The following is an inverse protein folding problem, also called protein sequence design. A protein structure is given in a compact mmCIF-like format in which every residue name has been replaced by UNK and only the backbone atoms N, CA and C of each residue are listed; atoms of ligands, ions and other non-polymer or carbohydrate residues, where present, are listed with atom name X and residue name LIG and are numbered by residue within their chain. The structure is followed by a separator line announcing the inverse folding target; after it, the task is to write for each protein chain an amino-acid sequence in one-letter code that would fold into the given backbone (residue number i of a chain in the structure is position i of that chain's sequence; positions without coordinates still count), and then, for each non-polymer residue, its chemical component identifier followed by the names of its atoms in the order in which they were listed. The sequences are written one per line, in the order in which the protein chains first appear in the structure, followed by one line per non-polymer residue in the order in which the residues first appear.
data_IF_306776781945
#
_entry.id   IF_306776781945
#
_cell.length_a   1.000
_cell.length_b   1.000
_cell.length_c   1.000
_cell.angle_alpha   90.00
_cell.angle_beta   90.00
_cell.angle_gamma   90.00
#
_symmetry.space_group_name_H-M   'P 1'
#
loop_
_entity.id
_entity.type
_entity.pdbx_description
1 polymer ?
#
# COMPACT_ATOMS: atom_id res chain seq x y z
N UNK A 1 12.41 16.43 8.66
CA UNK A 1 12.15 18.13 8.33
C UNK A 1 11.13 18.38 7.57
N UNK A 2 10.53 17.37 6.62
CA UNK A 2 9.58 17.59 6.13
C UNK A 2 8.67 16.74 6.06
N UNK A 3 6.83 16.40 6.20
CA UNK A 3 6.40 15.05 6.06
C UNK A 3 5.43 15.26 4.88
N UNK A 4 4.82 15.20 4.30
CA UNK A 4 3.66 15.50 3.38
C UNK A 4 2.65 13.77 3.67
N UNK A 5 1.10 14.14 3.50
CA UNK A 5 0.68 12.72 3.97
C UNK A 5 -0.46 13.83 3.18
N UNK A 6 -1.58 12.54 2.72
CA UNK A 6 -2.82 12.23 1.94
C UNK A 6 -3.91 11.59 2.82
N UNK A 7 -5.33 12.55 2.64
CA UNK A 7 -6.20 12.25 3.63
C UNK A 7 -6.68 11.31 3.77
N UNK A 8 -7.17 10.54 2.11
CA UNK A 8 -7.53 9.50 1.67
C UNK A 8 -6.56 8.20 2.26
N UNK A 9 -5.59 8.17 2.32
CA UNK A 9 -4.47 7.22 2.90
C UNK A 9 -4.83 6.60 4.51
N UNK A 10 -5.50 7.49 5.45
CA UNK A 10 -6.26 7.34 6.71
C UNK A 10 -8.12 7.74 6.65
N UNK A 11 -8.17 7.45 5.83
CA UNK A 11 -10.16 7.13 5.71
C UNK A 11 -10.64 8.69 5.97
N UNK A 12 -9.79 9.93 5.09
CA UNK A 12 -10.26 11.30 5.01
C UNK A 12 -10.90 11.08 3.54
N UNK A 13 -11.19 12.74 2.93
CA UNK A 13 -11.80 12.49 1.98
C UNK A 13 -10.31 12.41 0.89
N UNK A 14 -11.00 11.94 -0.53
CA UNK A 14 -9.73 12.68 -1.65
C UNK A 14 -9.41 13.72 -2.33
N UNK A 15 -8.33 14.23 -2.63
CA UNK A 15 -8.69 15.80 -2.84
C UNK A 15 -7.57 16.79 -1.89
N UNK A 16 -7.48 16.22 -0.75
CA UNK A 16 -7.14 17.10 0.36
C UNK A 16 -5.73 16.12 0.79
N UNK A 17 -4.98 16.85 1.57
CA UNK A 17 -3.69 16.54 2.46
C UNK A 17 -2.89 17.59 3.01
N UNK A 18 -1.45 17.55 3.77
CA UNK A 18 -1.13 18.32 4.45
C UNK A 18 0.77 18.11 4.04
N UNK A 19 1.05 19.22 4.44
CA UNK A 19 2.92 19.29 4.04
C UNK A 19 3.13 19.81 5.76
N UNK A 20 3.99 18.83 5.87
CA UNK A 20 4.33 18.91 7.58
C UNK A 20 6.20 19.82 6.84
N UNK A 21 6.18 20.99 7.69
CA UNK A 21 7.37 21.60 7.45
C UNK A 21 7.97 22.37 8.73
N UNK A 22 9.37 21.57 9.30
CA UNK A 22 9.89 21.94 10.50
C UNK A 22 10.33 23.45 10.81
N UNK A 23 10.36 23.70 11.65
CA UNK A 23 10.23 25.44 12.00
C UNK A 23 11.43 26.21 11.28
N UNK A 24 12.58 24.77 10.97
CA UNK A 24 13.94 25.73 10.55
C UNK A 24 14.60 25.03 9.19
N UNK A 25 13.28 25.24 8.15
CA UNK A 25 13.37 24.23 7.07
C UNK A 25 12.21 25.77 6.22
N UNK A 26 12.88 27.01 5.65
CA UNK A 26 12.76 27.39 4.89
C UNK A 26 12.42 27.10 3.16
N UNK A 27 11.49 26.89 3.01
CA UNK A 27 10.90 26.67 1.38
C UNK A 27 9.86 27.48 0.85
N UNK A 28 9.77 27.69 -0.86
CA UNK A 28 9.72 28.96 -1.50
C UNK A 28 7.93 28.03 -2.19
N UNK A 29 6.90 29.09 -1.65
CA UNK A 29 5.69 28.74 -2.62
C UNK A 29 6.06 27.94 -4.00
N UNK A 30 5.25 26.82 -4.17
CA UNK A 30 5.07 26.53 -5.54
C UNK A 30 3.68 27.90 -6.08
N UNK A 31 2.79 27.46 -5.47
CA UNK A 31 1.30 28.63 -5.75
C UNK A 31 1.32 29.61 -5.01
N UNK A 32 1.94 31.18 -5.74
CA UNK A 32 1.10 32.25 -4.82
C UNK A 32 0.50 32.43 -4.67
N UNK A 33 -0.09 33.07 -3.15
CA UNK A 33 -1.16 33.58 -2.91
C UNK A 33 -1.36 34.06 -1.27
N UNK A 34 -2.37 34.23 -0.29
CA UNK A 34 -2.50 34.48 0.93
C UNK A 34 -2.23 34.28 1.30
N UNK A 35 -3.13 32.88 1.01
CA UNK A 35 -3.79 31.57 1.80
C UNK A 35 -2.46 30.70 2.41
N UNK A 36 -2.86 29.73 3.45
CA UNK A 36 -2.07 28.99 4.18
C UNK A 36 -0.34 29.65 4.47
N UNK A 37 -1.05 30.84 5.12
CA UNK A 37 0.65 31.57 5.60
C UNK A 37 1.57 31.86 4.78
N UNK A 38 1.10 32.38 3.16
CA UNK A 38 1.34 32.66 2.07
C UNK A 38 2.33 31.04 0.98
N UNK A 39 1.91 30.43 2.00
CA UNK A 39 2.37 28.74 1.84
C UNK A 39 2.05 28.27 0.31
N UNK A 40 0.99 28.43 -0.02
CA UNK A 40 0.27 28.20 -1.25
C UNK A 40 -1.19 28.69 -1.34
N UNK A 41 -1.23 29.61 -2.63
CA UNK A 41 -2.56 30.08 -2.75
C UNK A 41 -3.52 29.41 -3.08
N UNK A 42 -4.97 30.43 -3.47
CA UNK A 42 -5.95 29.34 -3.71
C UNK A 42 -6.96 28.87 -2.61
N UNK A 43 -8.38 29.33 -2.81
CA UNK A 43 -9.30 28.82 -2.06
C UNK A 43 -9.54 27.55 -0.64
N UNK A 44 -9.20 27.93 0.27
CA UNK A 44 -9.01 26.32 1.23
C UNK A 44 -10.60 25.21 0.67
N UNK A 45 -10.24 24.26 0.64
CA UNK A 45 -10.82 23.12 0.49
C UNK A 45 -11.83 22.93 2.10
N UNK A 46 -12.12 23.58 2.58
CA UNK A 46 -12.84 23.70 4.42
C UNK A 46 -13.30 21.86 4.60
N UNK A 47 -13.82 21.51 3.60
CA UNK A 47 -15.18 20.51 3.29
C UNK A 47 -13.69 19.08 3.74
N UNK A 48 -12.86 19.32 2.90
CA UNK A 48 -11.57 17.99 3.26
C UNK A 48 -10.75 18.16 4.26
N UNK A 49 -10.79 19.48 4.74
CA UNK A 49 -9.85 19.89 5.91
C UNK A 49 -10.51 19.41 7.49
N UNK A 50 -11.89 19.76 7.48
CA UNK A 50 -12.52 19.22 8.31
C UNK A 50 -12.40 17.62 8.50
N UNK A 51 -13.31 17.39 7.17
CA UNK A 51 -12.79 15.64 6.96
C UNK A 51 -12.15 14.78 7.61
N UNK A 52 -10.60 15.68 7.00
CA UNK A 52 -9.44 15.31 7.25
C UNK A 52 -8.73 15.22 8.87
N UNK A 53 -9.51 16.10 9.25
CA UNK A 53 -9.08 16.57 11.15
C UNK A 53 -9.85 15.28 11.72
N UNK A 54 -11.07 15.01 11.54
CA UNK A 54 -12.18 13.92 11.59
C UNK A 54 -11.39 12.87 11.69
N UNK A 55 -10.68 12.25 10.44
CA UNK A 55 -10.35 10.86 10.10
C UNK A 55 -9.04 10.60 10.99
N UNK A 56 -8.21 11.99 10.92
CA UNK A 56 -6.72 11.88 12.26
C UNK A 56 -7.70 11.29 13.60
N UNK A 57 -8.39 12.06 14.03
CA UNK A 57 -8.97 12.16 15.86
C UNK A 57 -9.27 10.62 15.77
N UNK A 58 -9.84 9.87 14.87
CA UNK A 58 -10.69 8.72 14.69
C UNK A 58 -9.49 7.76 14.74
N UNK A 59 -8.25 8.21 14.22
CA UNK A 59 -7.21 6.91 13.90
C UNK A 59 -6.47 6.51 15.23
N UNK A 60 -6.71 5.27 15.27
CA UNK A 60 -5.85 4.63 16.19
C UNK A 60 -4.58 3.88 16.39
N UNK A 61 -3.69 5.17 16.55
CA UNK A 61 -2.52 4.55 16.37
C UNK A 61 -1.60 4.17 18.08
N UNK A 62 -2.52 3.42 19.04
CA UNK A 62 -1.87 2.27 20.15
C UNK A 62 -0.81 1.49 19.61
N UNK A 63 -0.14 1.47 20.72
CA UNK A 63 1.16 0.00 20.54
C UNK A 63 0.15 -1.37 19.98
N UNK A 64 -1.00 -1.15 20.86
CA UNK A 64 -1.62 -2.47 20.66
C UNK A 64 -2.48 -2.65 19.47
N UNK A 65 -2.98 -1.50 18.70
CA UNK A 65 -3.06 -1.61 17.76
C UNK A 65 -2.22 -1.56 16.19
N UNK A 66 -1.30 -1.27 16.25
CA UNK A 66 -0.11 -1.46 16.29
C UNK A 66 0.34 -2.93 15.67
N UNK A 67 0.31 -3.58 17.48
CA UNK A 67 1.05 -5.09 17.35
C UNK A 67 -0.14 -5.99 16.37
N UNK A 68 -1.60 -5.91 16.92
CA UNK A 68 -2.69 -6.54 16.24
C UNK A 68 -2.23 -6.39 14.71
N UNK A 69 -2.09 -5.57 14.05
CA UNK A 69 -1.91 -5.38 12.56
C UNK A 69 -0.52 -6.29 12.23
N UNK A 70 0.48 -6.13 13.06
CA UNK A 70 1.42 -6.99 12.91
C UNK A 70 1.14 -8.48 13.14
N UNK A 71 0.41 -9.03 13.66
CA UNK A 71 -0.21 -10.24 14.09
C UNK A 71 -0.82 -11.10 12.69
N UNK A 72 -1.45 -9.57 12.43
CA UNK A 72 -2.74 -10.05 11.12
C UNK A 72 -1.82 -10.17 9.65
N UNK A 73 -0.82 -9.23 10.13
CA UNK A 73 0.21 -9.47 8.84
C UNK A 73 1.18 -11.19 8.57
N UNK A 74 1.33 -11.28 9.64
CA UNK A 74 2.49 -12.72 10.08
C UNK A 74 1.48 -13.76 9.65
N UNK A 75 -0.29 -13.74 10.45
CA UNK A 75 -0.48 -14.54 9.83
C UNK A 75 -1.40 -14.68 8.56
N UNK A 76 -1.34 -13.76 7.88
CA UNK A 76 -1.94 -13.63 6.34
C UNK A 76 -0.54 -14.47 5.79
N UNK A 77 0.72 -14.04 5.82
CA UNK A 77 2.21 -14.68 5.40
C UNK A 77 2.15 -16.21 5.87
N UNK A 78 1.92 -16.62 7.23
CA UNK A 78 1.83 -17.98 7.47
C UNK A 78 1.33 -18.94 6.69
N UNK A 79 -0.10 -18.17 6.16
CA UNK A 79 -0.90 -19.08 5.57
C UNK A 79 -0.58 -19.37 3.93
N UNK A 80 -0.24 -17.96 3.58
CA UNK A 80 0.57 -17.95 2.02
C UNK A 80 1.26 -18.62 1.81
N UNK A 81 2.46 -19.00 3.02
CA UNK A 81 4.01 -19.96 2.72
C UNK A 81 3.36 -21.59 2.95
N UNK A 82 2.13 -21.65 3.30
CA UNK A 82 1.46 -23.25 3.08
C UNK A 82 0.59 -22.87 1.50
N UNK A 83 0.87 -22.77 1.12
CA UNK A 83 0.60 -22.60 -1.03
C UNK A 83 1.67 -23.58 -1.48
N UNK A 84 1.48 -24.47 -2.47
CA UNK A 84 2.44 -25.03 -3.20
C UNK A 84 3.00 -24.43 -3.84
N UNK A 85 3.69 -23.42 -4.19
CA UNK A 85 4.15 -22.42 -4.75
C UNK A 85 5.59 -21.91 -4.05
N UNK A 86 6.18 -20.94 -4.91
CA UNK A 86 7.15 -20.48 -4.52
C UNK A 86 7.18 -19.21 -4.10
N UNK A 87 7.10 -19.09 -3.33
CA UNK A 87 6.55 -17.44 -2.35
C UNK A 87 7.51 -16.96 -1.71
N UNK A 88 7.89 -15.72 -1.82
CA UNK A 88 8.80 -14.88 -1.03
C UNK A 88 8.46 -13.77 -0.91
N UNK A 89 8.88 -13.33 0.57
CA UNK A 89 8.42 -12.19 1.10
C UNK A 89 9.09 -10.77 0.90
N UNK A 90 8.68 -9.32 0.31
CA UNK A 90 9.99 -8.74 0.35
C UNK A 90 10.20 -7.53 1.23
N UNK A 91 9.37 -8.24 2.33
CA UNK A 91 9.33 -6.94 3.79
C UNK A 91 10.52 -6.84 4.50
N UNK A 92 11.47 -7.54 4.34
CA UNK A 92 12.80 -8.10 5.17
C UNK A 92 13.90 -7.03 5.46
N UNK A 93 13.32 -5.65 5.71
CA UNK A 93 14.62 -4.20 6.72
C UNK A 93 13.83 -4.34 7.99
N UNK A 94 14.26 -4.97 8.93
CA UNK A 94 14.05 -5.04 10.48
C UNK A 94 12.30 -5.23 10.49
N UNK A 95 11.71 -6.37 11.23
CA UNK A 95 10.10 -6.43 11.45
C UNK A 95 9.46 -4.98 11.79
N UNK A 96 9.70 -4.52 12.45
CA UNK A 96 9.25 -3.09 13.11
C UNK A 96 9.21 -2.15 12.64
N UNK A 97 10.30 -2.13 11.20
CA UNK A 97 10.61 -0.75 10.01
C UNK A 97 9.81 -0.86 9.19
N UNK A 98 8.76 -1.52 9.19
CA UNK A 98 7.84 -1.76 7.71
C UNK A 98 6.50 -1.35 8.06
N UNK A 99 5.78 -1.09 6.91
CA UNK A 99 4.32 -0.93 7.69
C UNK A 99 3.76 -2.15 7.65
N UNK A 100 3.05 -2.61 9.07
CA UNK A 100 2.32 -3.72 9.41
C UNK A 100 1.20 -4.33 8.15
N UNK A 101 0.45 -3.16 7.60
CA UNK A 101 -0.69 -3.78 6.81
C UNK A 101 0.23 -3.75 5.33
N UNK A 102 1.00 -3.81 4.72
CA UNK A 102 1.42 -4.02 3.53
C UNK A 102 2.42 -5.16 3.62
N UNK A 103 2.20 -6.04 2.56
CA UNK A 103 2.54 -7.49 2.03
C UNK A 103 3.18 -7.32 1.04
N UNK A 104 4.47 -7.13 0.82
CA UNK A 104 5.17 -7.22 -0.48
C UNK A 104 5.31 -9.01 -0.68
N UNK A 105 4.86 -9.49 -2.27
CA UNK A 105 5.41 -11.06 -2.31
C UNK A 105 5.78 -11.08 -3.72
N UNK A 106 6.49 -11.74 -3.94
CA UNK A 106 7.07 -12.27 -5.44
C UNK A 106 6.44 -14.08 -5.28
N UNK A 107 6.61 -14.15 -6.64
CA UNK A 107 5.55 -15.50 -6.74
C UNK A 107 6.17 -15.92 -7.95
N UNK A 108 7.12 -16.85 -7.34
CA UNK A 108 8.39 -17.36 -8.63
C UNK A 108 7.85 -18.64 -9.43
N UNK A 109 6.80 -18.49 -10.16
CA UNK A 109 6.49 -19.03 -10.90
C UNK A 109 6.36 -18.51 -12.91
N UNK A 110 5.77 -19.14 -13.64
CA UNK A 110 5.95 -18.01 -14.96
C UNK A 110 4.57 -17.87 -14.88
N UNK A 111 4.38 -16.97 -14.01
CA UNK A 111 3.08 -16.23 -13.90
C UNK A 111 3.41 -14.77 -13.74
N UNK A 112 2.64 -13.59 -14.49
CA UNK A 112 3.12 -12.23 -14.27
C UNK A 112 2.60 -11.72 -13.00
N UNK A 113 2.44 -10.68 -12.58
CA UNK A 113 1.60 -10.01 -11.26
C UNK A 113 0.58 -9.06 -12.04
N UNK A 114 0.78 -9.25 -12.88
CA UNK A 114 -0.07 -8.16 -14.23
C UNK A 114 -1.61 -8.94 -14.15
N UNK A 115 -1.35 -10.67 -14.99
CA UNK A 115 -2.27 -11.47 -15.18
C UNK A 115 -2.99 -12.02 -14.19
N UNK A 116 -1.97 -12.30 -12.66
CA UNK A 116 -2.84 -12.58 -11.48
C UNK A 116 -3.83 -11.58 -11.13
N UNK A 117 -2.91 -9.73 -10.87
CA UNK A 117 -4.06 -8.78 -10.26
C UNK A 117 -5.60 -8.90 -11.29
N UNK A 118 -5.19 -9.48 -13.12
CA UNK A 118 -6.61 -9.51 -13.97
C UNK A 118 -7.16 -10.39 -13.29
N UNK A 119 -6.85 -11.36 -12.99
CA UNK A 119 -8.09 -13.06 -12.13
C UNK A 119 -8.32 -12.35 -11.58
N UNK A 120 -7.68 -12.43 -9.92
CA UNK A 120 -8.38 -11.46 -9.16
C UNK A 120 -9.15 -10.95 -8.93
N UNK A 121 -9.13 -9.79 -9.69
CA UNK A 121 -10.26 -8.28 -10.20
C UNK A 121 -11.47 -9.46 -10.72
N UNK A 122 -11.16 -10.47 -11.33
CA UNK A 122 -12.52 -11.19 -11.78
C UNK A 122 -13.73 -11.21 -10.76
N UNK A 123 -12.84 -11.89 -9.39
CA UNK A 123 -13.49 -12.62 -8.48
C UNK A 123 -13.50 -11.21 -7.01
N UNK A 124 -13.51 -9.99 -7.76
CA UNK A 124 -13.80 -8.98 -6.33
C UNK A 124 -12.76 -8.86 -5.82
N UNK A 125 -11.28 -9.21 -5.72
CA UNK A 125 -10.49 -9.30 -4.81
C UNK A 125 -9.39 -8.28 -5.68
N UNK A 126 -8.96 -6.99 -4.79
CA UNK A 126 -7.69 -6.00 -5.54
C UNK A 126 -6.81 -5.99 -4.75
N UNK A 127 -5.72 -6.27 -5.38
CA UNK A 127 -4.17 -6.47 -4.89
C UNK A 127 -3.87 -5.11 -6.06
N UNK A 128 -2.48 -5.14 -5.97
CA UNK A 128 -1.71 -4.18 -7.00
C UNK A 128 -0.65 -4.93 -7.39
N UNK A 129 -0.08 -4.86 -8.47
CA UNK A 129 1.21 -5.52 -9.22
C UNK A 129 2.13 -3.78 -9.17
N UNK A 130 3.67 -4.55 -8.27
CA UNK A 130 4.32 -3.69 -8.47
C UNK A 130 4.22 -2.93 -7.46
N UNK A 131 4.70 -1.32 -7.85
CA UNK A 131 3.63 0.23 -7.54
C UNK A 131 2.40 0.36 -8.46
N UNK A 132 1.72 0.75 -7.21
CA UNK A 132 0.24 1.17 -7.66
C UNK A 132 0.22 2.56 -8.75
N UNK A 133 1.27 3.08 -8.53
CA UNK A 133 0.89 4.23 -9.76
C UNK A 133 1.73 3.95 -11.19
N UNK A 134 2.27 2.73 -11.44
CA UNK A 134 2.73 2.30 -12.53
C UNK A 134 2.22 1.18 -13.49
N UNK A 135 0.57 1.27 -13.00
CA UNK A 135 0.10 0.30 -13.83
C UNK A 135 -0.81 -0.08 -14.87
N UNK A 136 -0.21 1.01 -15.94
CA UNK A 136 -0.02 1.06 -17.67
C UNK A 136 0.89 1.11 -17.98
N UNK A 137 2.54 1.12 -17.01
CA UNK A 137 3.65 0.96 -17.75
C UNK A 137 4.43 -0.61 -17.70
N UNK A 138 4.65 -1.38 -18.78
CA UNK A 138 5.77 -2.83 -18.67
C UNK A 138 7.06 -2.44 -18.27
N UNK A 139 7.38 -0.90 -17.31
CA UNK A 139 8.37 -1.04 -16.76
C UNK A 139 7.96 -1.35 -15.46
N UNK A 140 9.81 -2.37 -15.46
CA UNK A 140 9.73 -3.05 -13.85
C UNK A 140 9.47 -1.46 -12.53
N UNK A 141 9.07 -1.67 -11.27
CA UNK A 141 8.79 -0.92 -10.33
C UNK A 141 10.39 -0.19 -10.11
N UNK A 142 10.32 0.76 -10.05
CA UNK A 142 12.08 1.35 -9.48
C UNK A 142 12.10 1.61 -7.96
N UNK A 143 10.72 1.44 -7.01
CA UNK A 143 10.71 0.92 -5.78
C UNK A 143 11.53 -0.30 -5.53
N UNK A 144 10.72 -1.57 -6.48
CA UNK A 144 11.51 -2.86 -6.15
C UNK A 144 12.77 -3.57 -6.78
N UNK A 145 13.21 -2.43 -7.51
CA UNK A 145 14.47 -2.52 -8.40
C UNK A 145 15.48 -2.16 -7.30
N UNK A 146 15.04 -0.35 -6.33
CA UNK A 146 15.64 -0.61 -5.25
C UNK A 146 15.84 -0.78 -4.20
N UNK A 147 15.21 -1.93 -3.98
CA UNK A 147 15.12 -3.09 -3.04
C UNK A 147 15.71 -4.52 -3.60
N UNK A 148 16.42 -4.02 -4.40
CA UNK A 148 17.12 -5.57 -4.96
C UNK A 148 16.62 -6.80 -5.56
N UNK A 149 15.44 -6.27 -5.68
CA UNK A 149 14.78 -7.41 -6.62
C UNK A 149 15.41 -6.95 -8.20
N UNK A 150 15.48 -8.54 -8.48
CA UNK A 150 15.69 -8.27 -10.52
C UNK A 150 14.68 -7.73 -11.14
N UNK A 151 15.01 -7.50 -12.69
CA UNK A 151 13.85 -6.99 -13.54
C UNK A 151 12.69 -8.64 -13.37
N UNK A 152 12.96 -9.86 -13.31
CA UNK A 152 11.95 -10.61 -13.58
C UNK A 152 11.15 -11.15 -11.94
N UNK A 153 11.86 -10.62 -11.08
CA UNK A 153 11.03 -10.79 -9.90
C UNK A 153 10.02 -10.02 -9.45
N UNK A 154 10.82 -8.54 -10.25
CA UNK A 154 9.71 -7.51 -10.09
C UNK A 154 8.86 -7.00 -10.71
N UNK A 155 8.49 -7.89 -11.90
CA UNK A 155 7.51 -8.28 -12.82
C UNK A 155 6.34 -9.21 -12.47
N UNK A 156 7.01 -10.42 -11.44
CA UNK A 156 6.15 -10.90 -10.67
C UNK A 156 5.62 -10.83 -8.84
N UNK A 157 6.15 -9.65 -8.74
CA UNK A 157 5.90 -9.54 -7.65
C UNK A 157 4.17 -8.53 -7.14
N UNK A 158 3.63 -8.93 -6.23
CA UNK A 158 2.22 -8.33 -5.99
C UNK A 158 2.27 -7.68 -4.32
N UNK A 159 1.48 -6.73 -4.58
CA UNK A 159 1.18 -5.50 -3.13
C UNK A 159 -0.06 -6.01 -2.56
N UNK A 160 -0.03 -6.84 -1.20
CA UNK A 160 -1.66 -6.74 -1.02
C UNK A 160 -1.55 -6.04 0.01
N UNK A 161 -2.45 -5.26 0.23
CA UNK A 161 -2.75 -4.67 1.51
C UNK A 161 -3.94 -4.60 1.92
N UNK A 162 -3.89 -4.68 3.71
CA UNK A 162 -5.28 -4.83 4.01
C UNK A 162 -5.57 -3.61 5.41
N UNK A 163 -6.66 -3.45 5.85
CA UNK A 163 -6.83 -2.38 7.02
C UNK A 163 -7.75 -3.28 8.67
N UNK A 164 -7.86 -2.20 9.12
CA UNK A 164 -8.63 -2.76 10.50
C UNK A 164 -10.36 -3.33 10.04
N UNK A 165 -10.57 -3.52 8.55
CA UNK A 165 -12.06 -3.87 8.56
C UNK A 165 -11.83 -5.45 8.16
N UNK A 166 -10.64 -5.36 7.65
CA UNK A 166 -10.14 -7.15 6.45
C UNK A 166 -10.39 -8.14 7.92
N UNK A 167 -11.12 -8.95 7.52
CA UNK A 167 -11.81 -10.17 8.36
C UNK A 167 -10.63 -11.48 7.77
N UNK A 168 -11.07 -12.29 9.05
CA UNK A 168 -10.35 -13.43 8.88
C UNK A 168 -11.05 -14.49 7.54
N UNK A 169 -12.26 -14.11 7.52
CA UNK A 169 -13.13 -14.34 5.97
C UNK A 169 -12.56 -14.14 4.36
N UNK A 170 -12.05 -12.87 5.20
CA UNK A 170 -11.63 -12.21 3.57
C UNK A 170 -10.19 -12.74 3.68
N UNK A 171 -9.36 -13.36 4.21
CA UNK A 171 -8.50 -13.93 4.42
C UNK A 171 -8.83 -15.46 3.55
N UNK A 172 -9.30 -16.13 3.83
CA UNK A 172 -9.50 -17.08 3.39
C UNK A 172 -10.13 -17.27 2.11
N UNK A 173 -11.04 -16.19 1.55
CA UNK A 173 -11.50 -15.93 -0.23
C UNK A 173 -10.07 -15.48 -0.41
N UNK A 174 -9.49 -14.88 -0.09
CA UNK A 174 -8.27 -13.93 -0.78
C UNK A 174 -6.93 -15.39 -1.33
N UNK A 175 -7.10 -15.96 -0.53
CA UNK A 175 -5.87 -17.21 -0.15
C UNK A 175 -7.01 -18.21 -1.28
N UNK A 176 -7.94 -18.81 -1.08
CA UNK A 176 -8.81 -19.30 -2.34
C UNK A 176 -8.29 -19.06 -3.71
N UNK A 177 -9.05 -17.66 -3.35
CA UNK A 177 -9.00 -17.36 -4.91
C UNK A 177 -7.35 -17.17 -5.65
N UNK A 178 -6.79 -16.90 -4.82
CA UNK A 178 -5.13 -16.57 -5.34
C UNK A 178 -4.64 -18.31 -5.75
N UNK A 179 -4.88 -19.10 -4.97
CA UNK A 179 -4.50 -20.64 -5.48
C UNK A 179 -5.05 -21.09 -6.36
N UNK A 180 -6.14 -21.05 -6.98
CA UNK A 180 -7.37 -20.73 -8.34
C UNK A 180 -6.54 -20.39 -9.74
N UNK A 181 -6.39 -18.76 -9.61
CA UNK A 181 -5.78 -17.60 -10.12
C UNK A 181 -4.46 -18.65 -10.79
N UNK A 182 -3.41 -18.85 -9.89
CA UNK A 182 -1.97 -19.48 -9.84
C UNK A 182 -2.52 -20.84 -10.54
N UNK A 183 -2.98 -21.72 -10.46
CA UNK A 183 -3.05 -23.05 -10.80
C UNK A 183 -4.14 -22.40 -11.99
N UNK A 184 -4.44 -21.77 -12.75
CA UNK A 184 -4.99 -21.44 -13.97
C UNK A 184 -3.64 -20.94 -15.19
N UNK A 185 -3.24 -19.66 -14.25
CA UNK A 185 -1.96 -18.89 -14.94
C UNK A 185 -0.87 -19.91 -15.35
N UNK A 186 -0.51 -21.05 -14.68
CA UNK A 186 0.80 -21.75 -14.50
C UNK A 186 0.80 -22.70 -15.68
N UNK A 187 -0.70 -22.82 -16.10
CA UNK A 187 -0.06 -23.77 -17.51
C UNK A 187 -0.07 -23.66 -18.62
#
# INVERSE_FOLDING_TARGET
DLLSASAHKFYGLKGCGFLYIKNSIKIEPLIYGSQNNNMRGGTENVIGIVAMEKALSVCDVSPNMIDAKFDMRDKIMAILKKLPYNIEFNNYVGYKDTLPTIISMTIRENITAEALVYMLNTANIYISAGAACNAHSNVPSHVLRAIGLTEEDSIRTVRISFDKHTTDKDIEIFVDELDKAIRVLKV
#
